data_IF_788048881953
#
_entry.id   IF_788048881953
#
_cell.length_a   1.000
_cell.length_b   1.000
_cell.length_c   1.000
_cell.angle_alpha   90.00
_cell.angle_beta   90.00
_cell.angle_gamma   90.00
#
_symmetry.space_group_name_H-M   'P 1'
#
loop_
_entity.id
_entity.type
_entity.pdbx_description
1 polymer ?
#
# COMPACT_ATOMS: atom_id res chain seq x y z
N UNK A 1 -46.36 -10.69 -22.31
CA UNK A 1 -44.64 -10.93 -23.22
C UNK A 1 -43.91 -9.87 -23.02
N UNK A 2 -44.18 -8.54 -22.35
CA UNK A 2 -43.34 -7.76 -22.62
C UNK A 2 -42.49 -7.10 -21.00
N UNK A 3 -43.31 -7.49 -19.73
CA UNK A 3 -42.91 -7.41 -18.32
C UNK A 3 -41.44 -7.63 -17.98
N UNK A 4 -40.88 -9.13 -18.83
CA UNK A 4 -40.02 -9.94 -18.78
C UNK A 4 -38.42 -9.42 -19.26
N UNK A 5 -38.79 -8.06 -20.24
CA UNK A 5 -37.01 -7.36 -20.73
C UNK A 5 -36.87 -6.20 -19.97
N UNK A 6 -37.73 -5.44 -18.84
CA UNK A 6 -37.44 -4.54 -18.27
C UNK A 6 -36.17 -5.47 -17.20
N UNK A 7 -36.76 -6.04 -16.50
CA UNK A 7 -36.45 -6.61 -15.39
C UNK A 7 -34.67 -7.21 -15.60
N UNK A 8 -34.76 -7.64 -16.90
CA UNK A 8 -33.59 -8.22 -17.74
C UNK A 8 -32.12 -7.02 -17.81
N UNK A 9 -32.76 -5.45 -18.15
CA UNK A 9 -32.20 -4.48 -18.74
C UNK A 9 -31.63 -3.37 -17.33
N UNK A 10 -32.48 -3.59 -16.65
CA UNK A 10 -32.37 -2.86 -14.97
C UNK A 10 -30.77 -3.93 -14.21
N UNK A 11 -31.12 -5.08 -14.15
CA UNK A 11 -30.24 -6.05 -13.90
C UNK A 11 -28.68 -6.15 -14.76
N UNK A 12 -28.54 -6.31 -15.35
CA UNK A 12 -27.65 -6.01 -16.67
C UNK A 12 -26.58 -4.57 -16.60
N UNK A 13 -27.80 -3.14 -15.96
CA UNK A 13 -27.34 -1.73 -15.51
C UNK A 13 -26.38 -2.13 -14.37
N UNK A 14 -27.20 -2.27 -13.63
CA UNK A 14 -26.38 -3.06 -12.23
C UNK A 14 -25.17 -3.35 -12.26
N UNK A 15 -25.08 -4.38 -12.98
CA UNK A 15 -23.85 -5.30 -13.01
C UNK A 15 -22.35 -4.46 -14.54
N UNK A 16 -23.00 -3.69 -14.80
CA UNK A 16 -21.83 -2.75 -15.44
C UNK A 16 -21.32 -1.75 -15.48
N UNK A 17 -22.03 -1.01 -14.47
CA UNK A 17 -21.19 0.18 -13.71
C UNK A 17 -20.09 -1.13 -12.88
N UNK A 18 -19.00 -0.67 -13.24
CA UNK A 18 -18.27 -0.31 -11.85
C UNK A 18 -18.85 0.26 -10.72
N UNK A 19 -19.15 -0.79 -9.21
CA UNK A 19 -19.55 -0.02 -8.38
C UNK A 19 -18.39 1.42 -8.08
N UNK A 20 -18.26 2.38 -8.96
CA UNK A 20 -17.69 3.83 -8.90
C UNK A 20 -18.24 4.07 -7.47
N UNK A 21 -17.58 3.69 -6.48
CA UNK A 21 -17.82 3.96 -4.68
C UNK A 21 -17.13 5.53 -4.91
N UNK A 22 -17.84 6.66 -4.88
CA UNK A 22 -17.69 7.92 -5.21
C UNK A 22 -17.38 8.14 -3.77
N UNK A 23 -15.85 7.96 -3.39
CA UNK A 23 -15.27 8.50 -2.31
C UNK A 23 -14.85 9.63 -2.13
N UNK A 24 -15.15 10.49 -1.51
CA UNK A 24 -15.07 11.49 -1.32
C UNK A 24 -13.63 12.47 -1.17
N UNK A 25 -12.38 11.50 -0.47
CA UNK A 25 -11.32 11.79 -0.24
C UNK A 25 -10.55 10.26 -1.42
N UNK A 26 -9.11 10.71 -1.72
CA UNK A 26 -8.58 9.55 -1.91
C UNK A 26 -6.75 9.94 -1.85
N UNK A 27 -6.51 9.66 -0.27
CA UNK A 27 -5.40 10.12 -0.03
C UNK A 27 -3.99 9.76 -0.32
N UNK A 28 -3.88 8.57 -1.45
CA UNK A 28 -2.79 7.45 -2.15
C UNK A 28 -2.46 8.68 -2.78
N UNK A 29 -3.56 9.67 -3.34
CA UNK A 29 -3.23 10.16 -4.53
C UNK A 29 -3.44 11.80 -4.64
N UNK A 30 -3.79 11.95 -3.41
CA UNK A 30 -4.41 13.74 -3.54
C UNK A 30 -2.96 14.05 -2.38
N UNK A 31 -2.38 13.18 -1.81
CA UNK A 31 -1.69 13.80 -0.44
C UNK A 31 -0.18 12.55 -0.52
N UNK A 32 -0.02 12.08 -1.61
CA UNK A 32 0.64 10.68 -1.67
C UNK A 32 2.30 10.67 -0.95
N UNK A 33 2.60 11.95 -1.01
CA UNK A 33 4.08 12.17 -0.40
C UNK A 33 3.41 11.88 1.33
N UNK A 34 2.61 12.84 1.79
CA UNK A 34 2.22 12.83 3.03
C UNK A 34 1.73 11.48 3.78
N UNK A 35 1.15 10.60 3.06
CA UNK A 35 0.74 9.47 3.62
C UNK A 35 1.98 8.64 3.57
N UNK A 36 2.97 8.40 2.99
CA UNK A 36 4.01 7.63 2.74
C UNK A 36 4.99 7.80 3.19
N UNK A 37 5.19 9.22 3.90
CA UNK A 37 6.06 9.77 4.89
C UNK A 37 6.01 9.72 6.03
N UNK A 38 4.72 9.93 6.06
CA UNK A 38 3.80 9.96 8.19
C UNK A 38 4.12 8.09 7.97
N UNK A 39 4.14 7.20 7.23
CA UNK A 39 4.29 5.78 7.56
C UNK A 39 5.60 5.59 7.70
N UNK A 40 6.48 6.02 7.02
CA UNK A 40 7.96 5.86 6.95
C UNK A 40 8.51 6.17 8.03
N UNK A 41 8.13 7.75 8.52
CA UNK A 41 8.57 7.87 9.80
C UNK A 41 8.28 6.87 10.86
N UNK A 42 6.85 7.23 10.89
CA UNK A 42 6.57 6.03 12.32
C UNK A 42 7.18 4.44 12.29
N UNK A 43 7.79 4.12 11.08
CA UNK A 43 8.68 2.57 11.12
C UNK A 43 10.00 3.05 11.50
N UNK A 44 10.41 4.34 11.10
CA UNK A 44 11.95 4.97 11.62
C UNK A 44 11.98 4.87 12.98
N UNK A 45 10.88 4.43 14.00
CA UNK A 45 10.46 4.46 15.35
C UNK A 45 10.23 6.27 15.68
N UNK A 46 10.18 7.13 14.80
CA UNK A 46 9.46 8.16 15.20
C UNK A 46 8.18 8.23 15.82
N UNK A 47 8.14 9.53 16.58
CA UNK A 47 6.68 9.99 17.87
C UNK A 47 6.42 10.96 17.17
N UNK A 48 5.74 9.98 15.66
CA UNK A 48 4.44 10.82 14.89
C UNK A 48 3.53 11.29 15.62
N UNK A 49 2.83 11.97 15.52
CA UNK A 49 0.98 12.13 16.37
C UNK A 49 -0.03 11.51 15.37
N UNK A 50 -0.81 11.01 15.68
CA UNK A 50 -1.76 10.43 15.32
C UNK A 50 -2.75 11.07 14.30
N UNK A 51 -3.23 11.67 13.33
CA UNK A 51 -4.31 12.51 12.88
C UNK A 51 -5.58 12.54 13.35
N UNK A 52 -5.94 12.47 14.29
CA UNK A 52 -7.24 12.38 14.98
C UNK A 52 -8.04 13.11 14.70
N UNK A 53 -7.89 14.20 13.53
CA UNK A 53 -9.36 14.97 13.17
C UNK A 53 -9.24 14.88 11.77
N UNK A 54 -8.35 13.75 11.19
CA UNK A 54 -8.29 13.43 9.60
C UNK A 54 -8.54 11.96 9.41
N UNK A 55 -9.60 11.63 9.57
CA UNK A 55 -9.51 10.13 9.25
C UNK A 55 -9.43 9.52 8.23
N UNK A 56 -9.46 10.45 7.24
CA UNK A 56 -8.76 9.82 5.55
C UNK A 56 -7.63 9.66 5.67
N UNK A 57 -6.58 10.77 6.29
CA UNK A 57 -4.88 10.20 6.31
C UNK A 57 -5.06 8.82 7.32
N UNK A 58 -5.64 9.16 8.53
CA UNK A 58 -5.30 8.12 9.59
C UNK A 58 -5.31 6.84 8.94
N UNK A 59 -6.85 6.69 8.45
CA UNK A 59 -6.98 4.97 7.74
C UNK A 59 -5.68 4.97 6.37
N UNK A 60 -5.51 6.06 5.85
CA UNK A 60 -4.44 5.75 4.37
C UNK A 60 -3.14 5.17 5.23
N UNK A 61 -2.34 6.06 6.32
CA UNK A 61 -1.02 5.59 6.71
C UNK A 61 -1.43 3.97 7.47
N UNK A 62 -2.60 3.92 8.34
CA UNK A 62 -3.12 2.91 8.58
C UNK A 62 -3.09 1.24 7.42
N UNK A 63 -3.68 2.15 6.20
CA UNK A 63 -3.44 1.04 5.34
C UNK A 63 -2.15 0.69 4.50
N UNK A 64 -1.24 1.72 4.58
CA UNK A 64 0.06 1.13 4.45
C UNK A 64 0.33 0.64 5.24
N UNK A 65 0.64 1.04 6.24
CA UNK A 65 1.70 0.27 7.53
C UNK A 65 0.63 -1.86 7.54
N UNK A 66 -0.31 -1.66 6.99
CA UNK A 66 -0.92 -3.09 7.45
C UNK A 66 -0.66 -4.28 6.09
N UNK A 67 -0.62 -3.21 4.87
CA UNK A 67 -0.95 -4.14 3.67
C UNK A 67 0.53 -4.02 2.40
N UNK A 68 1.33 -2.63 2.75
CA UNK A 68 2.58 -2.61 2.04
C UNK A 68 3.96 -3.75 1.91
N UNK A 69 4.48 -3.82 1.56
CA UNK A 69 5.89 -4.76 1.41
C UNK A 69 6.68 -4.35 2.54
N UNK A 70 6.29 -3.30 2.75
CA UNK A 70 7.30 -3.08 4.69
C UNK A 70 6.42 -3.05 5.93
N UNK A 71 5.09 -3.51 5.60
CA UNK A 71 4.04 -3.50 6.46
C UNK A 71 3.73 -5.02 7.01
N UNK A 72 2.88 -5.05 8.13
CA UNK A 72 2.39 -5.95 9.34
C UNK A 72 2.11 -7.24 7.86
N UNK A 73 1.89 -7.22 6.72
CA UNK A 73 1.16 -8.72 6.46
C UNK A 73 2.14 -9.42 5.55
N UNK A 74 3.54 -8.77 5.20
CA UNK A 74 4.22 -8.87 4.87
C UNK A 74 5.34 -9.16 5.84
N UNK A 75 5.26 -8.65 6.95
CA UNK A 75 6.22 -8.93 8.01
C UNK A 75 5.96 -10.47 9.02
N UNK A 76 4.79 -10.61 8.43
CA UNK A 76 4.20 -11.95 9.08
C UNK A 76 4.03 -12.95 8.22
N UNK A 77 4.12 -12.96 6.87
CA UNK A 77 4.90 -13.85 5.97
C UNK A 77 5.86 -14.14 5.89
N UNK A 78 7.12 -13.58 6.18
CA UNK A 78 8.66 -13.80 6.40
C UNK A 78 8.45 -14.56 8.08
N UNK A 79 7.83 -14.15 8.74
CA UNK A 79 8.13 -14.76 10.03
C UNK A 79 7.55 -16.22 9.78
N UNK A 80 6.30 -16.71 9.07
CA UNK A 80 5.52 -17.91 9.09
C UNK A 80 6.74 -18.77 7.90
N UNK A 81 6.53 -18.23 6.90
CA UNK A 81 7.72 -18.82 5.83
C UNK A 81 9.49 -19.44 6.48
N UNK A 82 9.73 -18.49 6.93
CA UNK A 82 11.00 -18.60 7.74
C UNK A 82 11.90 -17.84 6.97
N UNK A 83 13.01 -17.54 7.47
CA UNK A 83 13.94 -17.51 6.20
C UNK A 83 14.34 -18.72 5.89
N UNK A 84 14.24 -19.35 4.79
CA UNK A 84 14.70 -20.32 3.97
C UNK A 84 15.63 -20.89 3.68
N UNK A 85 16.80 -18.85 3.79
CA UNK A 85 17.90 -19.21 3.62
C UNK A 85 18.89 -18.58 4.62
N UNK A 86 20.37 -18.95 5.10
CA UNK A 86 21.13 -18.88 6.10
C UNK A 86 21.23 -17.30 5.90
N UNK A 87 20.46 -16.09 5.82
CA UNK A 87 20.85 -14.87 5.72
C UNK A 87 20.63 -14.16 7.18
N UNK A 88 21.63 -13.71 7.62
CA UNK A 88 21.64 -12.69 8.55
C UNK A 88 20.73 -12.36 9.75
N UNK A 89 21.66 -13.75 10.81
CA UNK A 89 21.03 -13.10 11.86
C UNK A 89 21.24 -11.10 12.49
N UNK A 90 21.07 -10.24 11.69
CA UNK A 90 21.26 -9.17 12.04
C UNK A 90 19.48 -8.07 11.74
N UNK A 91 18.90 -9.21 11.05
CA UNK A 91 17.34 -8.69 10.67
C UNK A 91 16.40 -9.02 11.95
N UNK A 92 16.60 -9.81 13.09
CA UNK A 92 15.68 -10.18 14.08
C UNK A 92 14.85 -11.19 13.54
N UNK A 93 14.12 -10.92 15.16
CA UNK A 93 12.48 -12.38 14.41
C UNK A 93 11.43 -12.15 13.83
N UNK A 94 10.99 -12.32 12.78
CA UNK A 94 10.89 -11.63 11.81
C UNK A 94 8.95 -11.71 12.68
N UNK A 95 8.68 -12.47 13.38
CA UNK A 95 7.02 -12.69 14.36
C UNK A 95 7.52 -11.90 15.02
N UNK A 96 8.49 -11.33 16.16
CA UNK A 96 8.63 -9.96 16.91
C UNK A 96 8.20 -8.71 16.18
N UNK A 97 8.96 -8.46 15.08
CA UNK A 97 9.08 -7.38 13.66
C UNK A 97 7.00 -7.21 13.78
N UNK A 98 7.01 -8.18 13.06
CA UNK A 98 5.63 -8.40 12.93
C UNK A 98 4.01 -7.95 13.96
N UNK A 99 4.53 -8.59 15.26
CA UNK A 99 4.01 -8.36 16.71
C UNK A 99 4.22 -6.39 16.78
N UNK A 100 5.38 -6.15 16.75
CA UNK A 100 5.38 -4.81 16.63
C UNK A 100 4.78 -3.70 15.96
N UNK A 101 4.81 -4.33 14.68
CA UNK A 101 3.91 -3.38 13.55
C UNK A 101 2.50 -3.47 13.93
N UNK A 102 2.31 -4.58 14.45
CA UNK A 102 0.67 -4.41 14.91
C UNK A 102 0.07 -3.68 16.08
N UNK A 103 1.34 -3.27 17.32
CA UNK A 103 1.28 -2.63 18.43
C UNK A 103 1.13 -0.58 17.27
N UNK A 104 1.91 -1.11 16.42
CA UNK A 104 2.16 0.35 15.85
C UNK A 104 1.10 1.00 15.09
N UNK A 105 0.16 -0.01 14.68
CA UNK A 105 -0.97 0.22 13.83
C UNK A 105 -2.34 0.19 14.37
N UNK A 106 -2.11 0.04 15.68
CA UNK A 106 -3.75 0.10 16.50
C UNK A 106 -3.56 1.66 16.74
N UNK A 107 -3.13 2.58 16.92
CA UNK A 107 -3.49 3.87 17.18
C UNK A 107 -3.72 4.26 15.78
N UNK A 108 -3.53 4.17 14.90
CA UNK A 108 -4.02 4.49 13.43
C UNK A 108 -5.57 3.87 13.28
N UNK A 109 -5.75 2.92 13.23
CA UNK A 109 -7.04 2.34 13.24
C UNK A 109 -7.66 3.00 14.21
N UNK A 110 -7.71 3.30 15.55
CA UNK A 110 -8.13 3.55 16.54
C UNK A 110 -8.74 5.14 16.38
N UNK A 111 -7.82 5.79 15.70
CA UNK A 111 -8.18 6.93 15.12
C UNK A 111 -9.73 7.75 13.89
N UNK A 112 -9.68 5.93 13.05
CA UNK A 112 -10.60 6.01 12.09
C UNK A 112 -12.16 5.75 12.65
N UNK A 113 -13.56 6.33 12.59
CA UNK A 113 -14.58 5.75 13.15
C UNK A 113 -14.94 4.61 13.06
N UNK A 114 -14.83 3.94 14.39
CA UNK A 114 -15.01 2.10 14.69
C UNK A 114 -16.06 1.82 14.51
N UNK A 115 -16.14 0.18 14.10
CA UNK A 115 -17.67 -0.47 13.91
C UNK A 115 -17.31 -1.63 14.72
N UNK A 116 -17.83 -2.20 14.50
CA UNK A 116 -17.38 -3.30 15.35
C UNK A 116 -17.38 -4.92 14.41
N UNK A 117 -17.11 -4.59 12.90
CA UNK A 117 -16.17 -5.42 12.20
C UNK A 117 -14.83 -4.67 12.14
N UNK A 118 -14.28 -3.88 12.38
CA UNK A 118 -13.20 -3.11 12.58
C UNK A 118 -12.81 -3.85 13.57
N UNK A 119 -13.30 -3.90 15.00
CA UNK A 119 -12.84 -4.49 16.12
C UNK A 119 -12.89 -6.02 16.01
N UNK A 120 -13.78 -6.41 15.23
CA UNK A 120 -13.69 -8.18 15.22
C UNK A 120 -12.32 -8.82 14.40
N UNK A 121 -11.71 -7.73 13.19
CA UNK A 121 -10.68 -8.18 12.26
C UNK A 121 -9.32 -7.61 13.23
N UNK A 122 -9.41 -6.54 13.81
CA UNK A 122 -7.92 -6.17 14.61
C UNK A 122 -8.24 -7.59 15.65
N UNK A 123 -8.86 -7.85 15.96
CA UNK A 123 -9.10 -9.40 17.11
C UNK A 123 -8.67 -10.61 16.28
N UNK A 124 -8.74 -10.54 15.19
CA UNK A 124 -8.36 -11.90 13.88
C UNK A 124 -6.98 -11.45 13.70
N UNK A 125 -5.96 -10.31 13.47
CA UNK A 125 -5.07 -10.33 13.79
C UNK A 125 -4.35 -10.17 15.28
N UNK A 126 -4.61 -10.11 16.19
CA UNK A 126 -4.27 -10.11 17.20
C UNK A 126 -3.95 -11.58 17.97
N UNK A 127 -4.99 -12.42 17.13
CA UNK A 127 -5.05 -14.15 17.23
C UNK A 127 -4.26 -14.86 16.51
N UNK A 128 -3.64 -14.42 15.58
CA UNK A 128 -2.02 -14.44 14.29
C UNK A 128 -0.82 -13.95 15.71
N UNK A 129 -0.96 -12.90 16.24
CA UNK A 129 0.06 -12.80 17.24
C UNK A 129 -0.30 -12.45 18.48
N UNK A 130 -0.44 -13.34 19.39
CA UNK A 130 -1.30 -13.10 20.62
C UNK A 130 -0.29 -11.93 21.17
N UNK A 131 1.25 -12.26 21.44
CA UNK A 131 2.50 -11.97 22.36
C UNK A 131 3.37 -11.73 21.48
N UNK A 132 4.32 -11.10 21.57
CA UNK A 132 5.52 -10.64 21.09
C UNK A 132 6.57 -12.14 21.24
N UNK A 133 6.04 -12.95 22.14
CA UNK A 133 7.03 -14.00 21.85
C UNK A 133 6.67 -14.93 21.25
N UNK A 134 7.14 -15.42 19.94
CA UNK A 134 7.24 -16.51 19.21
C UNK A 134 6.84 -17.85 19.56
N UNK A 135 5.83 -18.77 19.22
CA UNK A 135 5.34 -19.76 19.66
C UNK A 135 6.08 -20.82 19.09
N UNK A 136 6.39 -21.69 20.05
CA UNK A 136 7.38 -22.92 19.60
C UNK A 136 7.28 -23.59 18.09
N UNK A 137 6.03 -23.61 17.72
CA UNK A 137 5.42 -23.99 16.44
C UNK A 137 4.68 -22.92 15.66
N UNK A 138 5.07 -22.32 14.47
CA UNK A 138 4.14 -21.20 13.62
C UNK A 138 3.76 -22.11 12.84
N UNK A 139 2.33 -23.11 13.04
CA UNK A 139 1.82 -23.42 12.14
C UNK A 139 0.35 -22.78 11.18
N UNK A 140 0.94 -21.47 10.63
CA UNK A 140 0.08 -20.92 10.50
C UNK A 140 0.21 -20.76 8.36
N UNK A 141 -0.96 -20.05 7.84
CA UNK A 141 -1.20 -19.67 6.48
C UNK A 141 -0.40 -18.87 6.89
N UNK A 142 0.92 -18.61 5.69
CA UNK A 142 2.13 -17.14 5.49
C UNK A 142 0.67 -16.00 5.33
N UNK A 143 -0.12 -16.22 4.71
CA UNK A 143 -1.15 -15.28 3.62
C UNK A 143 -1.95 -14.96 4.84
N UNK A 144 -1.95 -15.27 6.21
CA UNK A 144 -3.48 -15.34 7.02
C UNK A 144 -3.17 -13.73 7.65
N UNK A 145 -2.44 -13.30 7.84
CA UNK A 145 -2.31 -11.55 7.76
C UNK A 145 -2.73 -10.95 6.76
N UNK A 146 -2.31 -10.64 5.61
CA UNK A 146 -2.41 -9.82 4.42
C UNK A 146 -3.91 -10.24 4.19
N UNK A 147 -4.79 -11.54 4.11
CA UNK A 147 -6.00 -11.58 4.17
C UNK A 147 -6.81 -11.07 4.94
N UNK A 148 -6.37 -10.80 6.49
CA UNK A 148 -7.22 -10.00 7.71
C UNK A 148 -6.87 -8.31 7.21
N UNK A 149 -5.50 -8.35 7.00
CA UNK A 149 -5.35 -6.86 6.84
C UNK A 149 -5.75 -6.14 5.65
N UNK A 150 -6.51 -6.79 3.96
CA UNK A 150 -7.03 -6.43 3.12
C UNK A 150 -8.42 -6.51 4.20
N UNK A 151 -9.31 -7.07 4.76
CA UNK A 151 -10.29 -6.85 4.70
C UNK A 151 -10.33 -5.49 5.43
N UNK A 152 -9.60 -5.27 6.15
CA UNK A 152 -9.56 -4.19 7.38
C UNK A 152 -9.32 -3.49 6.60
N UNK A 153 -8.51 -2.81 5.61
CA UNK A 153 -8.20 -1.49 4.92
C UNK A 153 -9.52 -1.73 4.14
N UNK A 154 -10.17 -2.63 3.68
CA UNK A 154 -11.74 -2.52 3.31
C UNK A 154 -12.38 -1.59 4.00
N UNK A 155 -12.87 -1.87 5.30
CA UNK A 155 -13.58 -1.18 6.50
C UNK A 155 -13.34 0.26 6.62
N UNK A 156 -11.75 0.24 7.07
CA UNK A 156 -11.10 1.72 6.97
C UNK A 156 -11.60 2.41 5.88
N UNK A 157 -11.40 2.28 4.56
CA UNK A 157 -11.88 2.68 3.43
C UNK A 157 -13.45 2.94 3.26
N UNK A 158 -14.41 2.46 3.72
CA UNK A 158 -16.06 2.99 4.14
C UNK A 158 -15.85 4.06 5.36
N UNK A 159 -15.01 3.84 6.47
CA UNK A 159 -15.30 4.74 7.94
C UNK A 159 -14.89 5.80 7.43
N UNK A 160 -13.74 5.83 6.99
CA UNK A 160 -13.31 6.80 6.62
C UNK A 160 -13.67 7.93 5.52
N UNK A 161 -14.47 7.04 4.12
CA UNK A 161 -14.85 7.34 2.96
C UNK A 161 -13.69 7.94 1.98
N UNK A 162 -12.64 7.34 2.28
CA UNK A 162 -11.21 7.25 1.56
C UNK A 162 -11.26 6.59 0.54
N UNK A 163 -10.32 6.22 -0.69
CA UNK A 163 -10.24 5.64 -1.34
C UNK A 163 -8.79 5.12 -0.60
N UNK A 164 -8.52 3.49 -0.48
CA UNK A 164 -7.49 3.39 0.07
C UNK A 164 -6.66 2.54 -0.67
N UNK A 165 -7.01 2.35 -1.84
CA UNK A 165 -6.29 1.06 -3.07
C UNK A 165 -5.85 2.28 -3.89
N UNK A 166 -4.24 2.21 -4.33
CA UNK A 166 -3.83 3.28 -4.53
C UNK A 166 -3.92 2.32 -6.39
N UNK A 167 -3.92 0.97 -6.39
CA UNK A 167 -3.94 0.46 -7.52
C UNK A 167 -5.04 0.25 -8.25
N UNK A 168 -6.22 0.97 -7.53
CA UNK A 168 -8.05 0.54 -7.82
C UNK A 168 -7.93 1.32 -9.43
N UNK A 169 -7.14 3.08 -9.36
CA UNK A 169 -7.17 3.14 -10.73
C UNK A 169 -5.68 3.61 -11.47
N UNK A 170 -5.14 2.50 -12.29
CA UNK A 170 -3.72 2.22 -12.70
C UNK A 170 -3.83 3.34 -13.22
N UNK A 171 -4.19 3.76 -13.94
CA UNK A 171 -3.63 5.18 -14.67
C UNK A 171 -3.45 6.44 -13.74
N UNK A 172 -4.08 6.61 -12.53
CA UNK A 172 -4.10 7.80 -11.28
C UNK A 172 -2.62 7.08 -10.75
N UNK A 173 -2.78 6.15 -10.78
CA UNK A 173 -1.53 5.43 -9.43
C UNK A 173 -0.26 6.14 -10.57
N UNK A 174 -0.33 5.42 -11.84
CA UNK A 174 0.64 5.50 -12.57
C UNK A 174 1.48 7.09 -12.62
N UNK A 175 0.23 8.03 -13.18
CA UNK A 175 0.79 9.61 -12.95
C UNK A 175 0.69 10.02 -11.38
N UNK A 176 1.08 8.99 -10.57
CA UNK A 176 1.07 9.37 -8.81
C UNK A 176 2.59 8.79 -8.16
N UNK A 177 2.71 8.14 -8.81
CA UNK A 177 4.08 7.59 -8.61
C UNK A 177 5.23 8.52 -9.62
N UNK A 178 4.93 8.81 -11.22
CA UNK A 178 5.54 9.34 -11.88
C UNK A 178 5.33 10.88 -11.56
N UNK A 179 4.73 11.70 -10.57
CA UNK A 179 4.84 12.70 -10.55
C UNK A 179 5.84 12.92 -8.69
N UNK A 180 5.87 11.79 -8.08
CA UNK A 180 6.70 11.64 -7.38
C UNK A 180 7.96 11.55 -7.10
N UNK A 181 8.25 11.32 -8.29
CA UNK A 181 9.86 10.89 -8.95
C UNK A 181 9.90 12.42 -9.76
N UNK A 182 9.38 12.72 -10.24
CA UNK A 182 9.46 13.93 -11.12
C UNK A 182 10.10 15.26 -9.96
N UNK A 183 9.12 14.97 -8.96
CA UNK A 183 9.42 15.64 -7.37
C UNK A 183 10.77 15.68 -7.33
N UNK A 184 11.40 14.53 -6.81
CA UNK A 184 12.76 13.80 -6.63
C UNK A 184 13.77 14.50 -7.13
N UNK A 185 12.99 14.91 -8.77
CA UNK A 185 14.29 15.18 -9.56
C UNK A 185 14.53 16.52 -9.62
N UNK A 186 13.28 17.39 -9.37
CA UNK A 186 13.21 18.25 -8.84
C UNK A 186 13.47 19.65 -7.88
N UNK A 187 13.46 18.56 -6.57
CA UNK A 187 13.96 18.95 -5.40
C UNK A 187 15.02 19.14 -4.75
N UNK A 188 15.48 19.68 -3.83
CA UNK A 188 16.45 19.94 -3.03
C UNK A 188 17.29 18.55 -2.66
N UNK A 189 18.85 18.43 -2.73
CA UNK A 189 19.41 17.20 -2.35
C UNK A 189 19.03 16.88 -1.00
N UNK A 190 18.96 17.78 0.22
CA UNK A 190 18.51 16.83 1.37
C UNK A 190 17.21 16.21 1.51
N UNK A 191 16.25 16.35 1.06
CA UNK A 191 14.95 15.82 0.77
C UNK A 191 14.79 14.57 -0.44
N UNK A 192 15.38 15.00 -1.27
CA UNK A 192 15.40 14.15 -2.58
C UNK A 192 15.88 12.50 -2.24
N UNK A 193 16.28 11.89 -1.51
CA UNK A 193 16.30 10.53 -0.95
C UNK A 193 14.85 10.17 -1.17
N UNK A 194 14.11 10.35 0.24
CA UNK A 194 13.08 10.72 0.61
C UNK A 194 11.85 10.44 -0.44
N UNK A 195 11.51 10.88 -1.77
CA UNK A 195 10.93 11.27 -2.42
C UNK A 195 11.28 10.12 -3.22
N UNK A 196 12.54 9.70 -4.00
CA UNK A 196 12.45 8.56 -4.54
C UNK A 196 12.72 7.10 -3.84
N UNK A 197 12.59 7.26 -2.77
CA UNK A 197 12.41 5.85 -1.77
C UNK A 197 10.30 5.95 -1.78
N UNK A 198 10.07 6.93 -1.63
CA UNK A 198 8.02 6.77 -1.29
C UNK A 198 7.91 6.32 -2.91
N UNK A 199 8.45 6.88 -3.89
CA UNK A 199 7.91 6.61 -5.35
C UNK A 199 8.08 5.20 -5.67
N UNK A 200 9.65 4.79 -5.02
CA UNK A 200 9.90 3.26 -5.48
C UNK A 200 8.73 2.49 -4.48
N UNK A 201 8.57 2.72 -3.04
CA UNK A 201 7.59 2.08 -2.33
C UNK A 201 6.20 2.23 -3.41
N UNK A 202 5.63 2.79 -3.50
CA UNK A 202 4.27 3.06 -4.45
C UNK A 202 4.77 2.38 -5.67
N UNK A 203 5.61 2.36 -6.33
CA UNK A 203 5.62 1.18 -7.82
C UNK A 203 5.42 -0.02 -7.26
N UNK A 204 6.30 -0.62 -6.47
CA UNK A 204 6.45 -2.05 -5.76
C UNK A 204 5.27 -1.95 -5.56
N UNK A 205 4.63 -1.67 -4.69
CA UNK A 205 2.88 -1.91 -4.37
C UNK A 205 2.21 -1.84 -5.07
N UNK A 206 1.95 -1.09 -5.70
CA UNK A 206 1.06 -0.81 -7.04
C UNK A 206 0.92 -1.35 -8.15
N UNK A 207 2.00 -1.24 -9.00
CA UNK A 207 2.21 -0.66 -10.41
C UNK A 207 3.29 -1.96 -11.02
N UNK A 208 4.21 -2.27 -10.27
CA UNK A 208 5.38 -3.58 -11.04
C UNK A 208 4.55 -4.78 -11.22
N UNK A 209 3.77 -5.56 -10.66
CA UNK A 209 2.62 -6.25 -10.64
C UNK A 209 1.93 -6.40 -12.41
N UNK A 210 1.42 -5.13 -12.04
CA UNK A 210 0.23 -5.18 -13.38
C UNK A 210 1.46 -4.34 -14.73
N UNK A 211 2.11 -3.39 -14.42
CA UNK A 211 3.00 -3.62 -15.81
C UNK A 211 3.99 -4.51 -16.04
N UNK A 212 4.45 -5.63 -15.15
CA UNK A 212 5.31 -6.67 -15.50
C UNK A 212 4.47 -7.61 -16.14
N UNK A 213 2.95 -7.29 -16.45
CA UNK A 213 2.34 -7.97 -17.20
C UNK A 213 1.91 -7.49 -19.00
N UNK A 214 1.45 -6.27 -18.21
CA UNK A 214 0.83 -5.34 -19.90
C UNK A 214 2.07 -4.65 -19.97
N UNK A 215 3.24 -4.51 -19.91
CA UNK A 215 3.96 -3.37 -20.28
C UNK A 215 5.38 -3.82 -19.20
N UNK A 216 6.11 -5.22 -19.62
CA UNK A 216 7.20 -5.45 -18.95
C UNK A 216 8.36 -4.74 -19.19
N UNK A 217 8.92 -4.27 -20.75
CA UNK A 217 10.12 -3.46 -21.12
C UNK A 217 9.97 -1.79 -19.87
N UNK A 218 8.88 -1.10 -19.54
CA UNK A 218 8.91 -0.02 -19.31
C UNK A 218 8.97 -0.76 -17.96
N UNK A 219 7.94 -1.61 -17.45
CA UNK A 219 8.55 -1.62 -16.10
C UNK A 219 9.77 -1.90 -15.51
N UNK A 220 10.39 -3.07 -16.13
CA UNK A 220 11.89 -3.15 -15.70
C UNK A 220 12.81 -1.90 -15.93
N UNK A 221 12.07 -0.96 -16.38
CA UNK A 221 13.23 0.59 -16.53
C UNK A 221 12.56 1.58 -15.75
N UNK A 222 11.21 1.20 -14.97
CA UNK A 222 11.15 2.03 -14.29
C UNK A 222 11.64 1.78 -13.04
N UNK A 223 11.79 0.57 -12.73
CA UNK A 223 12.51 -0.36 -11.57
C UNK A 223 13.83 -0.23 -10.91
N UNK A 224 14.52 -0.52 -12.31
CA UNK A 224 15.95 0.15 -12.56
C UNK A 224 16.33 1.51 -12.37
N UNK A 225 15.40 2.43 -12.83
CA UNK A 225 15.60 3.82 -12.59
C UNK A 225 15.41 4.14 -11.52
N UNK A 226 14.06 3.77 -10.65
CA UNK A 226 13.69 4.47 -9.29
C UNK A 226 15.02 3.73 -8.19
N UNK A 227 15.96 2.48 -8.76
CA UNK A 227 16.56 2.11 -8.08
C UNK A 227 17.90 3.18 -7.65
N UNK A 228 18.41 3.30 -9.10
CA UNK A 228 19.38 4.19 -9.26
C UNK A 228 19.35 5.67 -8.96
N UNK A 229 17.97 5.86 -8.94
CA UNK A 229 17.87 7.58 -8.07
C UNK A 229 17.82 7.48 -6.71
N UNK A 230 17.52 6.31 -6.07
CA UNK A 230 17.48 6.25 -4.60
C UNK A 230 18.93 5.72 -4.09
N UNK A 231 19.82 5.26 -5.25
CA UNK A 231 21.18 5.65 -4.91
C UNK A 231 22.08 7.12 -5.38
N UNK A 232 21.21 8.07 -6.14
CA UNK A 232 21.55 9.37 -5.73
C UNK A 232 22.26 9.34 -7.54
N UNK A 233 21.98 8.68 -8.14
CA UNK A 233 22.41 8.68 -9.71
C UNK A 233 20.99 9.82 -10.63
N UNK A 234 21.59 10.70 -10.35
CA UNK A 234 20.55 11.71 -11.16
C UNK A 234 20.70 11.82 -12.54
N UNK A 235 21.18 11.06 -13.52
CA UNK A 235 20.71 10.92 -14.88
C UNK A 235 20.27 9.98 -15.19
N UNK A 236 19.26 8.96 -14.12
CA UNK A 236 18.20 8.47 -14.61
C UNK A 236 16.94 8.89 -14.90
N UNK A 237 16.95 10.41 -14.49
CA UNK A 237 15.67 11.30 -14.20
C UNK A 237 14.80 11.42 -15.20
N UNK A 238 15.42 11.45 -16.54
CA UNK A 238 14.98 11.36 -17.70
C UNK A 238 14.81 10.17 -18.95
N UNK A 239 15.25 9.06 -18.40
CA UNK A 239 15.35 7.92 -18.30
C UNK A 239 13.83 7.14 -17.83
N UNK A 240 13.74 7.42 -16.21
CA UNK A 240 11.93 7.14 -15.42
C UNK A 240 11.61 7.89 -15.72
N UNK A 241 11.47 9.01 -16.20
CA UNK A 241 9.78 9.99 -16.67
C UNK A 241 9.32 9.42 -18.06
N UNK A 242 10.57 9.12 -18.84
CA UNK A 242 10.17 8.16 -20.52
C UNK A 242 9.89 7.18 -20.37
N UNK A 243 10.32 6.07 -19.56
CA UNK A 243 9.86 4.89 -19.16
C UNK A 243 8.09 4.83 -18.68
N UNK A 244 7.54 5.90 -17.82
CA UNK A 244 6.56 6.50 -17.74
C UNK A 244 5.70 6.50 -18.40
N UNK A 245 6.10 7.56 -19.90
CA UNK A 245 5.51 8.09 -20.89
C UNK A 245 5.27 6.61 -21.73
N UNK A 246 6.18 5.92 -22.14
CA UNK A 246 6.22 4.43 -22.49
C UNK A 246 4.73 3.61 -22.20
N UNK A 247 5.33 3.48 -20.43
CA UNK A 247 3.83 2.62 -19.56
C UNK A 247 2.90 3.27 -20.11
N UNK A 248 2.35 4.63 -20.22
CA UNK A 248 1.11 4.90 -20.02
C UNK A 248 0.67 4.44 -21.79
N UNK A 249 1.60 5.34 -22.62
CA UNK A 249 1.18 4.68 -24.28
C UNK A 249 0.88 3.51 -24.50
N UNK A 250 1.45 2.49 -23.78
CA UNK A 250 1.13 1.05 -24.14
C UNK A 250 0.21 0.46 -23.44
N UNK A 251 -0.15 1.18 -22.22
CA UNK A 251 -1.48 0.46 -21.10
C UNK A 251 -3.33 1.65 -21.99
N UNK A 252 -2.77 2.98 -22.06
CA UNK A 252 -3.72 3.74 -22.85
C UNK A 252 -4.11 4.09 -23.79
N UNK A 253 -4.31 3.39 -25.03
CA UNK A 253 -3.66 3.48 -26.46
C UNK A 253 -4.89 4.33 -26.85
#
# INVERSE_FOLDING_TARGET
>A
MWTDRIALSAALAALMMPAWADYANAPFHDRAYEVADTALRVLEGEAVAVPTEDAPLAAAVAALLLISEVGLAEAFEEAVEGDDEEEDASNGDGYANAYALLQTVRPWVAAVPSDAEIVDLMGRLDALMPTAERPEKLDADPEAAEVVAQALVGQLERAANADLYLGRDLARAMATVSQLAAHGCAYDEAVRPRWFEIAALYFEDALEAPLSVMAADPAEQIEDGLERLRDGDLSACDSVGKAFVDAKERLFP
#
